data_IF_627763430328
#
_entry.id   IF_627763430328
#
_cell.length_a   1.000
_cell.length_b   1.000
_cell.length_c   1.000
_cell.angle_alpha   90.00
_cell.angle_beta   90.00
_cell.angle_gamma   90.00
#
_symmetry.space_group_name_H-M   'P 1'
#
loop_
_entity.id
_entity.type
_entity.pdbx_description
1 polymer ?
#
# COMPACT_ATOMS: atom_id res chain seq x y z
N UNK A 1 23.67 -25.69 -6.63
CA UNK A 1 22.45 -25.61 -6.52
C UNK A 1 22.34 -24.65 -5.95
N UNK A 2 21.94 -23.51 -6.54
CA UNK A 2 21.76 -22.54 -5.97
C UNK A 2 20.74 -21.18 -7.08
N UNK A 3 21.01 -21.69 -8.29
CA UNK A 3 20.09 -20.44 -9.53
C UNK A 3 18.87 -20.82 -9.75
N UNK A 4 17.82 -21.82 -9.17
CA UNK A 4 16.60 -22.64 -9.70
C UNK A 4 16.11 -21.68 -8.92
N UNK A 5 16.30 -21.44 -7.63
CA UNK A 5 14.96 -21.32 -6.25
C UNK A 5 15.58 -19.61 -5.87
N UNK A 6 15.72 -18.53 -6.42
CA UNK A 6 15.45 -17.47 -6.37
C UNK A 6 14.10 -16.78 -6.16
N UNK A 7 13.58 -16.91 -4.85
CA UNK A 7 12.62 -15.91 -4.71
C UNK A 7 12.98 -14.04 -4.38
N UNK A 8 13.56 -13.87 -6.14
CA UNK A 8 13.95 -13.02 -5.77
C UNK A 8 12.75 -11.63 -6.00
N UNK A 9 11.79 -11.39 -5.05
CA UNK A 9 11.31 -9.81 -5.34
C UNK A 9 12.11 -8.62 -5.15
N UNK A 10 11.85 -8.15 -6.10
CA UNK A 10 12.43 -6.70 -6.20
C UNK A 10 12.26 -5.93 -4.99
N UNK A 11 13.57 -5.98 -4.21
CA UNK A 11 13.71 -4.98 -2.96
C UNK A 11 14.70 -4.27 -2.86
N UNK A 12 14.63 -3.16 -2.65
CA UNK A 12 15.63 -1.89 -2.94
C UNK A 12 16.66 -2.45 -1.85
N UNK A 13 16.29 -3.07 -0.84
CA UNK A 13 16.91 -3.20 0.26
C UNK A 13 17.79 -4.48 0.26
N UNK A 14 18.80 -4.74 0.18
CA UNK A 14 19.72 -5.67 -0.24
C UNK A 14 19.90 -6.95 0.84
N UNK A 15 19.83 -6.20 2.04
CA UNK A 15 20.62 -7.27 3.43
C UNK A 15 19.31 -7.88 3.61
N UNK A 16 17.66 -7.16 3.32
CA UNK A 16 16.41 -8.06 3.67
C UNK A 16 16.01 -9.23 2.84
N UNK A 17 16.77 -9.12 1.71
CA UNK A 17 16.82 -10.12 0.62
C UNK A 17 17.62 -11.42 0.90
N UNK A 18 19.12 -10.94 1.93
CA UNK A 18 19.72 -12.24 1.85
C UNK A 18 19.27 -12.50 3.40
N UNK A 19 18.88 -11.99 4.14
CA UNK A 19 18.26 -12.28 5.31
C UNK A 19 16.82 -13.58 5.39
N UNK A 20 16.04 -13.02 3.70
CA UNK A 20 14.89 -13.83 3.67
C UNK A 20 15.46 -14.85 2.62
N UNK A 21 16.29 -14.66 2.01
CA UNK A 21 16.75 -16.21 1.30
C UNK A 21 17.25 -17.28 2.41
N UNK A 22 18.31 -16.80 3.39
CA UNK A 22 18.99 -17.21 4.54
C UNK A 22 17.70 -18.28 5.50
N UNK A 23 16.75 -17.28 5.81
CA UNK A 23 16.02 -18.04 6.31
C UNK A 23 15.05 -18.40 6.49
N UNK A 24 14.63 -18.39 5.02
CA UNK A 24 13.33 -19.26 4.06
C UNK A 24 14.41 -21.03 3.86
N UNK A 25 15.29 -20.87 3.43
CA UNK A 25 16.02 -21.86 2.52
C UNK A 25 17.02 -22.36 3.90
N UNK A 26 17.15 -21.78 4.96
CA UNK A 26 17.73 -23.08 6.39
C UNK A 26 16.49 -23.42 6.79
N UNK A 27 15.05 -22.93 6.67
CA UNK A 27 14.13 -23.64 7.16
C UNK A 27 13.68 -24.46 6.46
N UNK A 28 13.54 -24.63 5.36
CA UNK A 28 12.87 -25.44 4.32
C UNK A 28 14.27 -26.44 4.09
N UNK A 29 15.15 -26.33 4.43
CA UNK A 29 16.35 -27.49 4.37
C UNK A 29 16.69 -28.25 5.66
N UNK A 30 16.10 -27.73 6.47
CA UNK A 30 16.26 -28.64 7.77
C UNK A 30 14.94 -29.29 8.07
N UNK A 31 13.66 -28.49 7.59
CA UNK A 31 12.50 -28.81 7.40
C UNK A 31 12.06 -30.37 7.27
N UNK A 32 13.07 -30.34 6.05
CA UNK A 32 13.20 -31.57 4.86
C UNK A 32 14.10 -32.95 5.01
N UNK A 33 15.02 -32.21 6.13
CA UNK A 33 16.25 -33.53 6.74
C UNK A 33 15.16 -34.35 7.81
N UNK A 34 14.50 -33.21 8.76
CA UNK A 34 13.87 -33.60 9.49
C UNK A 34 12.84 -34.42 9.57
N UNK A 35 12.01 -34.24 8.03
CA UNK A 35 10.59 -34.72 7.34
C UNK A 35 11.01 -36.35 7.13
N UNK A 36 12.08 -36.35 6.61
CA UNK A 36 13.22 -37.79 5.77
C UNK A 36 13.99 -38.39 6.90
N UNK A 37 14.30 -37.78 8.18
CA UNK A 37 14.49 -38.89 9.23
C UNK A 37 13.65 -39.38 10.08
N UNK A 38 12.57 -38.81 10.05
CA UNK A 38 11.62 -39.16 10.66
C UNK A 38 10.33 -40.44 10.02
N UNK A 39 10.69 -40.06 8.47
CA UNK A 39 9.96 -41.14 7.96
C UNK A 39 10.89 -42.14 7.34
N UNK A 40 11.12 -43.62 6.88
CA UNK A 40 11.47 -44.58 6.63
C UNK A 40 11.58 -44.36 4.57
N UNK A 41 10.35 -43.41 4.33
CA UNK A 41 10.80 -43.13 2.77
C UNK A 41 11.30 -41.94 2.75
N UNK A 42 12.72 -41.74 1.88
CA UNK A 42 12.98 -40.36 1.47
C UNK A 42 12.46 -39.69 0.59
N UNK A 43 12.23 -38.64 0.79
CA UNK A 43 11.98 -37.70 -0.61
C UNK A 43 12.15 -36.44 -0.84
N UNK A 44 12.61 -36.82 -2.32
CA UNK A 44 13.48 -35.76 -2.76
C UNK A 44 13.08 -34.07 -2.16
N UNK A 45 14.23 -32.92 -2.68
CA UNK A 45 13.98 -31.85 -1.96
C UNK A 45 12.78 -31.15 -2.69
N UNK A 46 13.14 -31.01 -4.06
CA UNK A 46 11.80 -30.70 -5.05
C UNK A 46 10.54 -30.97 -4.57
N UNK A 47 10.49 -32.32 -4.20
CA UNK A 47 8.83 -32.74 -4.20
C UNK A 47 8.54 -32.08 -2.68
N UNK A 48 9.17 -32.16 -1.69
CA UNK A 48 9.23 -31.31 -0.43
C UNK A 48 8.52 -30.33 -0.63
N UNK A 49 9.21 -29.28 -1.42
CA UNK A 49 9.61 -27.87 -1.44
C UNK A 49 7.39 -28.04 -2.42
N UNK A 50 7.22 -28.39 -2.86
CA UNK A 50 5.94 -28.31 -3.70
C UNK A 50 4.72 -28.94 -2.83
N UNK A 51 5.29 -29.59 -1.75
CA UNK A 51 4.65 -29.90 -0.85
C UNK A 51 3.96 -28.54 0.16
N UNK A 52 5.22 -28.24 0.42
CA UNK A 52 4.92 -27.29 1.50
C UNK A 52 4.42 -26.09 0.55
N UNK A 53 4.67 -25.83 -0.45
CA UNK A 53 3.78 -24.32 -1.41
C UNK A 53 2.83 -24.83 -1.40
N UNK A 54 2.23 -26.31 -1.80
CA UNK A 54 0.71 -25.93 -1.91
C UNK A 54 0.04 -26.20 -0.69
N UNK A 55 0.68 -26.78 0.21
CA UNK A 55 -0.13 -26.53 1.94
C UNK A 55 0.09 -25.33 2.52
N UNK A 56 0.91 -24.21 2.32
CA UNK A 56 0.50 -22.98 2.42
C UNK A 56 -0.20 -21.78 2.11
N UNK A 57 0.15 -22.45 0.18
CA UNK A 57 -1.01 -21.65 -0.12
C UNK A 57 -2.58 -22.18 0.10
N UNK A 58 -3.11 -22.91 0.24
CA UNK A 58 -4.20 -23.56 0.87
C UNK A 58 -4.57 -22.95 1.73
N UNK A 59 -3.20 -22.35 2.89
CA UNK A 59 -3.77 -21.63 4.38
C UNK A 59 -4.02 -20.17 3.81
N UNK A 60 -3.80 -19.63 3.02
CA UNK A 60 -3.63 -18.28 2.31
C UNK A 60 -4.93 -18.21 1.58
N UNK A 61 -6.05 -19.00 1.52
CA UNK A 61 -7.30 -19.07 1.11
C UNK A 61 -8.23 -18.65 1.70
N UNK A 62 -7.90 -19.48 3.23
CA UNK A 62 -9.17 -19.27 4.28
C UNK A 62 -8.56 -17.86 5.34
N UNK A 63 -7.37 -17.40 4.71
CA UNK A 63 -7.03 -15.77 5.23
C UNK A 63 -7.64 -14.75 4.28
N UNK A 64 -9.38 -14.66 4.62
CA UNK A 64 -9.71 -13.75 4.16
C UNK A 64 -9.24 -12.49 5.05
N UNK A 65 -8.36 -11.22 4.00
CA UNK A 65 -8.17 -10.24 4.14
C UNK A 65 -9.58 -9.36 4.82
N UNK A 66 -9.60 -8.63 5.73
CA UNK A 66 -10.67 -7.78 5.53
C UNK A 66 -10.52 -7.01 4.57
N UNK A 67 -11.52 -6.85 3.53
CA UNK A 67 -11.04 -5.40 2.53
C UNK A 67 -11.94 -4.56 3.59
N UNK A 68 -11.11 -3.43 4.12
CA UNK A 68 -11.58 -2.12 4.09
C UNK A 68 -11.82 -1.51 3.18
N UNK A 69 -13.33 -1.04 2.95
CA UNK A 69 -13.90 -0.65 1.42
C UNK A 69 -13.17 0.88 1.35
N UNK A 70 -12.55 0.74 0.52
CA UNK A 70 -11.96 2.16 0.10
C UNK A 70 -13.26 3.27 -0.01
N UNK A 71 -12.68 4.05 0.95
CA UNK A 71 -13.71 5.04 0.88
C UNK A 71 -13.23 5.84 -0.54
N UNK A 72 -14.41 5.41 -1.31
CA UNK A 72 -15.01 6.12 -2.94
C UNK A 72 -15.14 8.19 -2.29
N UNK A 73 -14.55 8.83 -2.14
CA UNK A 73 -14.87 9.90 -2.29
C UNK A 73 -15.22 10.91 -3.48
N UNK A 74 -16.63 11.27 -4.00
CA UNK A 74 -17.08 11.40 -4.99
C UNK A 74 -16.92 13.09 -4.58
N UNK A 75 -16.17 13.80 -5.53
CA UNK A 75 -16.27 15.28 -5.92
C UNK A 75 -17.90 15.37 -6.59
N UNK A 76 -18.13 16.66 -5.91
CA UNK A 76 -19.46 17.11 -6.38
C UNK A 76 -19.38 18.67 -6.60
N UNK A 77 -19.75 18.90 -7.61
CA UNK A 77 -19.56 20.30 -8.13
C UNK A 77 -20.94 21.04 -8.34
N UNK A 78 -21.52 21.86 -7.35
CA UNK A 78 -22.63 22.47 -7.60
C UNK A 78 -23.11 23.38 -6.38
N UNK A 79 -22.31 23.73 -5.68
CA UNK A 79 -22.98 24.48 -4.37
C UNK A 79 -23.18 25.70 -5.18
N UNK A 80 -24.43 27.02 -5.39
CA UNK A 80 -24.60 27.78 -5.54
C UNK A 80 -23.46 29.09 -4.83
N UNK A 81 -22.91 28.45 -3.27
CA UNK A 81 -22.26 29.35 -2.68
C UNK A 81 -20.96 28.88 -2.80
N UNK A 82 -20.62 30.24 -3.64
CA UNK A 82 -18.57 29.98 -3.97
C UNK A 82 -17.97 30.26 -2.25
N UNK A 83 -17.07 29.21 -1.87
CA UNK A 83 -16.37 29.38 -0.93
C UNK A 83 -15.30 29.92 -0.59
N UNK A 84 -14.25 30.87 -0.10
CA UNK A 84 -13.13 31.04 -0.32
C UNK A 84 -12.00 29.89 0.34
N UNK A 85 -11.23 29.45 -0.19
CA UNK A 85 -10.41 28.49 0.53
C UNK A 85 -9.14 29.27 0.99
N UNK A 86 -9.58 28.84 2.39
CA UNK A 86 -8.83 29.45 3.53
C UNK A 86 -7.15 29.24 3.56
N UNK A 87 -6.37 28.12 2.75
CA UNK A 87 -5.10 28.40 2.79
C UNK A 87 -4.66 29.52 1.53
N UNK A 88 -5.44 29.76 0.88
CA UNK A 88 -4.72 30.34 -0.67
C UNK A 88 -5.19 31.78 0.42
N UNK A 89 -6.29 31.96 0.65
CA UNK A 89 -6.14 33.45 1.35
C UNK A 89 -5.79 33.73 2.22
N UNK A 90 -4.79 32.66 3.33
CA UNK A 90 -3.97 33.21 4.31
C UNK A 90 -2.32 33.29 3.30
N UNK A 91 -2.02 32.66 1.96
CA UNK A 91 -1.28 32.87 1.45
C UNK A 91 -1.01 34.48 1.11
N UNK A 92 -2.17 34.94 0.28
CA UNK A 92 -2.30 36.27 0.27
C UNK A 92 -2.41 37.65 0.46
N UNK A 93 -3.17 36.86 1.82
CA UNK A 93 -3.02 37.93 3.64
C UNK A 93 -1.61 38.03 3.85
N UNK A 94 -0.84 37.44 3.52
CA UNK A 94 0.92 37.67 3.95
C UNK A 94 1.57 38.30 3.07
N UNK A 95 1.02 38.55 1.93
CA UNK A 95 1.55 39.47 0.82
C UNK A 95 0.64 40.70 0.61
N UNK A 96 -0.31 40.45 0.86
CA UNK A 96 -1.50 42.00 0.35
C UNK A 96 -2.16 42.27 1.29
N UNK A 97 -3.23 43.73 1.35
CA UNK A 97 -4.12 43.74 2.10
C UNK A 97 -5.27 42.99 2.01
N UNK A 98 -6.51 42.92 3.14
CA UNK A 98 -7.36 41.83 3.09
C UNK A 98 -8.34 42.50 2.00
N UNK A 99 -8.62 43.64 1.57
CA UNK A 99 -9.20 43.93 0.06
C UNK A 99 -8.36 43.38 -0.93
N UNK A 100 -7.48 43.30 -1.17
CA UNK A 100 -6.63 42.96 -2.16
C UNK A 100 -7.04 41.31 -2.54
N UNK A 101 -6.44 41.10 -1.32
CA UNK A 101 -6.44 38.95 -0.96
C UNK A 101 -7.81 38.76 -1.58
N UNK A 102 -8.85 39.53 -0.94
CA UNK A 102 -10.52 39.10 -1.52
C UNK A 102 -10.65 39.26 -2.81
N UNK A 103 -10.24 40.06 -3.63
CA UNK A 103 -10.34 39.94 -4.92
C UNK A 103 -9.50 39.44 -5.93
N UNK A 104 -8.71 38.65 -5.54
CA UNK A 104 -7.67 38.29 -5.84
C UNK A 104 -7.69 36.65 -5.57
N UNK A 105 -8.36 36.08 -4.34
CA UNK A 105 -8.86 34.26 -4.38
C UNK A 105 -9.72 34.08 -5.26
N UNK A 106 -9.23 32.95 -5.57
CA UNK A 106 -10.40 32.21 -6.42
C UNK A 106 -11.07 31.79 -5.55
N UNK A 107 -12.40 31.51 -6.24
CA UNK A 107 -13.85 31.17 -5.61
C UNK A 107 -14.18 29.39 -5.90
N UNK A 108 -14.04 28.53 -4.55
CA UNK A 108 -14.20 27.27 -5.79
C UNK A 108 -15.57 26.70 -5.23
N UNK A 109 -16.27 25.92 -5.82
CA UNK A 109 -17.91 25.65 -5.58
C UNK A 109 -17.49 23.68 -5.56
N UNK A 110 -16.26 23.57 -5.63
CA UNK A 110 -16.56 22.04 -5.62
C UNK A 110 -16.27 21.28 -3.87
N UNK A 111 -16.92 20.43 -3.61
CA UNK A 111 -17.00 20.21 -1.73
C UNK A 111 -16.89 18.57 -2.14
N UNK A 112 -16.26 17.90 -1.31
CA UNK A 112 -16.74 16.34 -0.52
C UNK A 112 -17.88 16.10 0.21
N UNK A 113 -18.66 15.47 -0.18
CA UNK A 113 -19.87 15.04 1.15
C UNK A 113 -19.66 14.39 1.95
N UNK A 114 -18.64 13.50 1.62
CA UNK A 114 -18.48 12.38 2.72
C UNK A 114 -16.81 12.68 3.80
N UNK A 115 -16.61 14.10 3.43
CA UNK A 115 -15.23 14.88 4.58
C UNK A 115 -16.29 16.00 5.06
N UNK A 116 -16.49 16.12 6.39
CA UNK A 116 -16.84 17.07 7.33
C UNK A 116 -16.16 18.48 6.83
N UNK A 117 -16.58 19.19 6.25
CA UNK A 117 -16.01 20.59 6.33
C UNK A 117 -15.06 20.74 5.88
N UNK A 118 -14.28 19.05 4.91
CA UNK A 118 -12.98 20.23 4.18
C UNK A 118 -12.98 20.37 2.87
N UNK A 119 -13.18 21.48 2.97
CA UNK A 119 -13.17 22.43 1.45
C UNK A 119 -11.83 21.95 0.57
N UNK A 120 -12.35 21.47 -0.81
CA UNK A 120 -11.51 21.18 -1.98
C UNK A 120 -10.30 22.22 -2.51
N UNK A 121 -9.27 21.46 -2.37
CA UNK A 121 -8.45 21.91 -2.89
C UNK A 121 -8.62 22.69 -4.16
N UNK A 122 -7.61 24.08 -4.25
CA UNK A 122 -7.51 24.55 -5.76
C UNK A 122 -6.95 23.39 -6.58
N UNK A 123 -7.56 23.03 -7.34
CA UNK A 123 -7.11 21.79 -8.52
C UNK A 123 -5.91 22.98 -9.79
N UNK A 124 -5.40 24.01 -9.18
CA UNK A 124 -4.65 24.90 -9.79
C UNK A 124 -3.70 25.07 -8.68
N UNK A 125 -2.72 24.34 -9.09
CA UNK A 125 -1.26 24.38 -8.10
C UNK A 125 -0.57 23.39 -9.15
N UNK A 126 -0.97 23.13 -10.23
CA UNK A 126 0.04 22.56 -11.29
C UNK A 126 1.27 23.65 -11.74
#
# INVERSE_FOLDING_TARGET
MSTLYSIHRKCRIWYRKIALEFILGSATANGWLIYNKRNEKSIPYSFFEELISKALAAVTLLIERPMTPKKVHTLSDGSEEKTIWTRCYKKLRAVMTSREADNKVKKICSHCKDCDGQLVMCLLFQ
#
